data_IF_508574268857
#
_entry.id   IF_508574268857
#
_cell.length_a   1.000
_cell.length_b   1.000
_cell.length_c   1.000
_cell.angle_alpha   90.00
_cell.angle_beta   90.00
_cell.angle_gamma   90.00
#
_symmetry.space_group_name_H-M   'P 1'
#
loop_
_entity.id
_entity.type
_entity.pdbx_description
1 polymer ?
#
# COMPACT_ATOMS: atom_id res chain seq x y z
N UNK A 1 -7.76 -21.75 3.58
CA UNK A 1 -7.00 -21.08 4.72
C UNK A 1 -5.95 -21.86 5.13
N UNK A 2 -4.78 -22.80 4.21
CA UNK A 2 -3.75 -23.49 4.94
C UNK A 2 -2.72 -22.53 6.09
N UNK A 3 -3.54 -22.95 7.35
CA UNK A 3 -2.51 -22.95 8.27
C UNK A 3 -1.18 -23.60 8.11
N UNK A 4 -0.19 -22.45 7.99
CA UNK A 4 1.13 -22.94 7.77
C UNK A 4 1.51 -24.16 9.18
N UNK A 5 1.97 -25.11 8.94
CA UNK A 5 2.24 -25.61 9.81
C UNK A 5 3.80 -25.45 10.78
N UNK A 6 3.88 -25.32 12.17
CA UNK A 6 4.80 -25.07 12.74
C UNK A 6 6.14 -26.01 12.97
N UNK A 7 6.56 -24.93 11.92
CA UNK A 7 7.92 -26.12 12.02
C UNK A 7 9.31 -26.07 12.54
N UNK A 8 10.33 -26.52 13.02
CA UNK A 8 11.62 -25.59 13.32
C UNK A 8 12.45 -24.58 13.11
N UNK A 9 11.96 -24.45 11.52
CA UNK A 9 12.43 -23.10 10.87
C UNK A 9 11.89 -22.07 11.03
N UNK A 10 10.47 -22.40 11.25
CA UNK A 10 9.74 -21.53 12.03
C UNK A 10 9.75 -20.77 12.95
N UNK A 11 9.80 -21.54 13.96
CA UNK A 11 10.23 -21.28 15.47
C UNK A 11 11.79 -20.92 15.31
N UNK A 12 12.73 -20.88 14.53
CA UNK A 12 13.83 -20.30 14.81
C UNK A 12 13.77 -18.61 13.66
N UNK A 13 12.73 -18.53 12.83
CA UNK A 13 12.26 -17.50 12.36
C UNK A 13 11.48 -16.46 13.33
N UNK A 14 10.80 -16.89 14.14
CA UNK A 14 9.88 -16.11 15.16
C UNK A 14 11.05 -15.73 16.18
N UNK A 15 12.07 -16.76 16.53
CA UNK A 15 13.33 -16.79 17.63
C UNK A 15 13.80 -15.63 17.16
N UNK A 16 14.42 -15.30 15.91
CA UNK A 16 15.15 -14.34 15.20
C UNK A 16 14.22 -12.82 15.04
N UNK A 17 12.82 -12.81 14.80
CA UNK A 17 12.07 -11.61 14.60
C UNK A 17 11.98 -10.92 16.25
N UNK A 18 11.58 -11.90 17.09
CA UNK A 18 12.01 -11.78 18.45
C UNK A 18 12.66 -11.12 19.51
N UNK A 19 13.61 -11.44 19.23
CA UNK A 19 15.43 -11.04 19.39
C UNK A 19 15.53 -9.61 18.49
N UNK A 20 15.05 -9.38 17.45
CA UNK A 20 15.73 -8.37 16.74
C UNK A 20 14.82 -6.93 17.02
N UNK A 21 13.62 -7.32 17.59
CA UNK A 21 12.66 -6.42 18.26
C UNK A 21 13.06 -6.46 19.46
N UNK A 22 14.24 -6.66 20.44
CA UNK A 22 14.56 -6.70 21.97
C UNK A 22 13.79 -7.51 22.95
N UNK A 23 13.29 -8.57 22.31
CA UNK A 23 13.07 -9.77 23.00
C UNK A 23 12.02 -9.49 24.08
N UNK A 24 11.32 -8.70 24.07
CA UNK A 24 9.91 -8.18 25.13
C UNK A 24 9.55 -9.43 25.43
N UNK A 25 9.80 -9.66 27.11
CA UNK A 25 8.90 -10.96 27.92
C UNK A 25 7.70 -10.64 27.45
N UNK A 26 7.03 -12.42 27.81
CA UNK A 26 5.48 -12.54 27.55
C UNK A 26 5.17 -12.35 26.23
N UNK A 27 5.93 -11.90 25.28
CA UNK A 27 5.51 -11.91 23.59
C UNK A 27 5.52 -12.90 22.49
N UNK A 28 6.57 -13.79 22.94
CA UNK A 28 7.01 -14.67 22.31
C UNK A 28 6.39 -15.55 21.41
N UNK A 29 4.83 -15.59 21.27
CA UNK A 29 3.90 -16.23 20.57
C UNK A 29 3.61 -14.91 19.32
N UNK A 30 3.20 -14.12 19.84
CA UNK A 30 3.35 -13.13 18.99
C UNK A 30 4.27 -12.65 17.83
N UNK A 31 5.27 -13.08 18.21
CA UNK A 31 6.27 -13.28 17.07
C UNK A 31 6.04 -15.05 16.18
N UNK A 32 5.65 -16.00 16.59
CA UNK A 32 5.20 -16.90 16.11
C UNK A 32 4.36 -16.58 15.19
N UNK A 33 3.49 -16.08 15.92
CA UNK A 33 2.10 -15.72 14.59
C UNK A 33 2.48 -15.27 13.07
N UNK A 34 3.52 -13.52 13.92
CA UNK A 34 4.30 -12.80 12.84
C UNK A 34 5.06 -13.73 11.34
N UNK A 35 5.65 -14.87 12.45
CA UNK A 35 6.47 -15.68 11.65
C UNK A 35 5.84 -16.43 10.61
N UNK A 36 4.63 -16.96 11.00
CA UNK A 36 3.58 -17.48 10.19
C UNK A 36 3.18 -16.51 8.95
N UNK A 37 2.84 -15.36 9.02
CA UNK A 37 1.95 -14.15 8.24
C UNK A 37 2.82 -14.12 7.87
N UNK A 38 4.35 -13.95 7.74
CA UNK A 38 4.78 -13.48 6.48
C UNK A 38 5.82 -14.93 5.53
N UNK A 39 5.91 -16.06 6.23
CA UNK A 39 5.79 -17.37 5.59
C UNK A 39 4.36 -17.53 4.85
N UNK A 40 3.60 -16.95 5.02
CA UNK A 40 2.25 -16.89 4.38
C UNK A 40 2.21 -16.78 3.10
N UNK A 41 2.59 -14.90 3.34
CA UNK A 41 2.77 -14.25 2.48
C UNK A 41 4.03 -14.61 1.14
N UNK A 42 5.04 -14.80 1.62
CA UNK A 42 6.46 -15.27 0.98
C UNK A 42 5.53 -17.26 -0.01
N UNK A 43 5.49 -17.99 0.62
CA UNK A 43 4.78 -19.12 -0.18
C UNK A 43 3.71 -18.55 -1.18
N UNK A 44 2.84 -17.87 -1.14
CA UNK A 44 1.37 -17.37 -2.04
C UNK A 44 1.49 -15.56 -2.24
N UNK A 45 2.69 -15.16 -3.10
CA UNK A 45 2.37 -13.74 -3.13
C UNK A 45 1.29 -13.03 -3.78
N UNK A 46 0.64 -14.26 -4.34
CA UNK A 46 -0.71 -13.70 -5.30
C UNK A 46 -2.04 -14.25 -4.69
N UNK A 47 -1.70 -14.64 -3.46
CA UNK A 47 -3.11 -15.19 -2.96
C UNK A 47 -4.07 -13.75 -2.40
N UNK A 48 -3.60 -12.72 -2.28
CA UNK A 48 -4.64 -11.65 -1.99
C UNK A 48 -5.14 -10.71 -3.60
N UNK A 49 -4.58 -11.06 -5.36
CA UNK A 49 -4.87 -10.79 -6.59
C UNK A 49 -5.68 -11.68 -7.25
N UNK A 50 -6.70 -10.77 -7.40
CA UNK A 50 -7.95 -11.29 -8.41
C UNK A 50 -7.30 -11.09 -9.65
N UNK A 51 -7.81 -12.13 -10.49
CA UNK A 51 -7.51 -12.40 -12.08
C UNK A 51 -7.61 -10.59 -12.86
N UNK A 52 -6.77 -9.95 -13.71
CA UNK A 52 -7.37 -9.11 -14.32
C UNK A 52 -7.56 -9.29 -15.51
N UNK A 53 -8.64 -9.13 -16.01
CA UNK A 53 -9.56 -9.52 -17.08
C UNK A 53 -9.02 -8.57 -18.46
N UNK A 54 -8.42 -7.66 -18.00
CA UNK A 54 -7.57 -6.88 -19.36
C UNK A 54 -6.03 -7.12 -19.42
N UNK A 55 -5.81 -7.94 -18.89
CA UNK A 55 -4.19 -8.30 -18.74
C UNK A 55 -4.34 -9.87 -19.66
N UNK A 56 -5.35 -10.21 -19.05
CA UNK A 56 -5.71 -11.72 -19.08
C UNK A 56 -6.54 -12.02 -20.30
N UNK A 57 -6.31 -10.98 -21.22
CA UNK A 57 -7.50 -10.73 -22.62
C UNK A 57 -8.94 -11.45 -22.21
N UNK A 58 -9.47 -11.62 -21.35
CA UNK A 58 -10.88 -11.89 -20.84
C UNK A 58 -11.89 -10.67 -21.37
N UNK A 59 -11.58 -9.82 -21.21
CA UNK A 59 -12.32 -8.55 -21.97
C UNK A 59 -11.26 -7.55 -22.79
N UNK A 60 -11.52 -6.77 -23.91
CA UNK A 60 -10.93 -6.16 -24.88
C UNK A 60 -11.06 -4.46 -24.16
N UNK A 61 -9.87 -3.75 -24.19
CA UNK A 61 -10.09 -2.51 -23.96
C UNK A 61 -11.39 -1.26 -24.66
N UNK A 62 -11.70 -1.77 -25.70
CA UNK A 62 -12.90 -1.49 -26.43
C UNK A 62 -14.11 -2.60 -25.15
N UNK A 63 -14.48 -3.24 -24.60
CA UNK A 63 -15.43 -3.76 -23.81
C UNK A 63 -15.51 -3.58 -22.23
N UNK A 64 -14.22 -3.14 -21.92
CA UNK A 64 -13.97 -2.43 -20.38
C UNK A 64 -14.32 -1.08 -20.81
N UNK A 65 -14.57 -0.67 -21.94
CA UNK A 65 -14.59 1.16 -22.42
C UNK A 65 -13.53 2.01 -21.21
N UNK A 66 -13.54 3.35 -21.67
CA UNK A 66 -12.22 4.44 -21.06
C UNK A 66 -12.75 4.23 -19.50
N UNK A 67 -11.38 4.17 -18.57
CA UNK A 67 -11.76 4.55 -17.49
C UNK A 67 -12.43 6.10 -17.13
N UNK A 68 -13.59 5.64 -17.12
CA UNK A 68 -14.09 7.29 -16.23
C UNK A 68 -14.07 7.45 -14.84
N UNK A 69 -13.24 8.76 -14.65
CA UNK A 69 -13.03 8.74 -13.09
C UNK A 69 -14.17 9.92 -12.70
N UNK A 70 -15.10 9.47 -12.01
CA UNK A 70 -16.27 10.40 -11.59
C UNK A 70 -15.69 11.46 -11.15
N UNK A 71 -16.39 12.42 -12.08
CA UNK A 71 -16.62 14.74 -12.17
C UNK A 71 -16.24 14.47 -10.89
N UNK A 72 -16.87 14.64 -9.83
CA UNK A 72 -16.75 15.30 -8.58
C UNK A 72 -15.45 14.58 -8.31
N UNK A 73 -14.78 13.69 -8.23
CA UNK A 73 -13.69 13.71 -7.65
C UNK A 73 -12.59 15.11 -7.62
N UNK A 74 -12.87 15.91 -9.14
CA UNK A 74 -11.80 16.86 -9.95
C UNK A 74 -12.26 17.99 -9.04
N UNK A 75 -13.62 18.12 -8.59
CA UNK A 75 -14.10 19.25 -7.84
C UNK A 75 -13.27 19.47 -6.43
N UNK A 76 -12.86 18.74 -6.27
CA UNK A 76 -12.07 18.69 -4.92
C UNK A 76 -10.40 18.96 -4.80
N UNK A 77 -10.11 18.25 -6.15
CA UNK A 77 -8.48 18.91 -6.16
C UNK A 77 -7.61 20.33 -6.55
N UNK A 78 -8.60 21.40 -5.68
CA UNK A 78 -7.75 22.49 -5.46
C UNK A 78 -8.94 23.69 -4.22
N UNK A 79 -9.73 23.18 -3.46
CA UNK A 79 -10.56 23.97 -2.58
C UNK A 79 -9.84 23.64 -1.22
N UNK A 80 -8.54 23.84 -0.73
CA UNK A 80 -8.00 24.06 0.45
C UNK A 80 -9.26 25.43 0.98
N UNK A 81 -9.20 25.14 2.35
CA UNK A 81 -10.04 25.65 3.26
C UNK A 81 -8.83 27.05 3.04
N UNK A 82 -9.26 27.87 3.20
CA UNK A 82 -8.40 29.09 3.61
C UNK A 82 -6.96 29.38 2.91
N UNK A 83 -6.19 29.86 1.75
CA UNK A 83 -4.85 30.49 1.57
C UNK A 83 -5.59 31.72 1.79
N UNK A 84 -6.04 32.37 2.92
CA UNK A 84 -6.42 33.82 3.34
C UNK A 84 -4.59 34.27 3.99
N UNK A 85 -4.19 33.43 4.48
CA UNK A 85 -2.11 34.42 4.44
C UNK A 85 -1.39 33.38 3.76
N UNK A 86 -0.88 33.58 2.10
CA UNK A 86 -0.03 32.90 1.98
C UNK A 86 0.84 34.18 1.33
N UNK A 87 1.94 33.73 1.36
CA UNK A 87 2.98 34.24 0.92
C UNK A 87 3.22 34.70 -0.64
N UNK A 88 2.13 34.66 -1.30
CA UNK A 88 2.47 35.21 -3.20
C UNK A 88 1.76 36.51 -3.15
N UNK A 89 1.52 36.98 -2.62
CA UNK A 89 0.97 38.62 -2.56
C UNK A 89 2.27 39.49 -3.81
N UNK A 90 3.34 38.54 -4.13
CA UNK A 90 4.26 39.09 -4.75
C UNK A 90 4.16 39.03 -6.39
N UNK A 91 4.09 40.17 -7.53
CA UNK A 91 4.13 39.58 -8.72
C UNK A 91 4.98 38.40 -9.30
N UNK A 92 4.75 37.48 -9.73
CA UNK A 92 5.72 35.79 -9.73
C UNK A 92 6.73 36.07 -11.41
N UNK A 93 6.72 37.24 -11.68
CA UNK A 93 7.32 37.15 -13.20
C UNK A 93 8.06 38.94 -12.96
N UNK A 94 9.15 38.95 -13.86
CA UNK A 94 9.82 40.33 -13.85
C UNK A 94 8.88 40.76 -14.90
N UNK A 95 8.82 42.24 -15.18
CA UNK A 95 8.21 43.03 -16.30
C UNK A 95 9.62 43.60 -16.81
N UNK A 96 9.34 43.70 -18.75
CA UNK A 96 10.11 44.09 -19.12
C UNK A 96 9.54 45.30 -19.16
N UNK A 97 10.81 46.27 -19.06
CA UNK A 97 10.77 47.84 -18.75
C UNK A 97 11.17 48.49 -20.20
N UNK A 98 10.21 49.30 -20.93
CA UNK A 98 11.13 50.06 -22.15
C UNK A 98 11.71 51.41 -21.73
#
# INVERSE_FOLDING_TARGET
MSETPITPKLRERAKKLWIDAGSPAGREDDYLERARELAGMESSPEAGLEPNPLADGVVTPAERGEPVEEAFLQENLGEFPGLQTDQGDRPHAPTRED
#
